data_IF_762251892599
#
_entry.id   IF_762251892599
#
_cell.length_a   1.000
_cell.length_b   1.000
_cell.length_c   1.000
_cell.angle_alpha   90.00
_cell.angle_beta   90.00
_cell.angle_gamma   90.00
#
_symmetry.space_group_name_H-M   'P 1'
#
loop_
_entity.id
_entity.type
_entity.pdbx_description
1 polymer ?
#
# COMPACT_ATOMS: atom_id res chain seq x y z
N UNK A 1 43.31 10.52 -35.17
CA UNK A 1 41.36 10.81 -34.83
C UNK A 1 40.75 9.73 -34.30
N UNK A 2 41.10 8.09 -34.36
CA UNK A 2 40.60 7.41 -33.31
C UNK A 2 41.10 7.46 -31.68
N UNK A 3 42.16 7.87 -31.02
CA UNK A 3 41.98 8.19 -30.13
C UNK A 3 40.85 9.32 -29.25
N UNK A 4 40.39 10.43 -29.86
CA UNK A 4 39.91 11.21 -29.59
C UNK A 4 38.14 10.85 -29.54
N UNK A 5 37.59 10.06 -30.45
CA UNK A 5 36.45 9.45 -30.17
C UNK A 5 36.22 8.64 -29.54
N UNK A 6 37.09 7.30 -29.09
CA UNK A 6 36.96 6.41 -27.96
C UNK A 6 36.57 7.16 -26.49
N UNK A 7 37.87 8.29 -26.48
CA UNK A 7 37.58 8.93 -25.14
C UNK A 7 36.34 9.61 -24.84
N UNK A 8 35.72 10.26 -25.76
CA UNK A 8 34.20 11.01 -25.67
C UNK A 8 33.37 9.97 -25.73
N UNK A 9 33.15 8.36 -26.04
CA UNK A 9 31.92 7.44 -26.32
C UNK A 9 32.62 6.69 -24.44
N UNK A 10 33.96 6.78 -23.97
CA UNK A 10 33.82 5.96 -22.42
C UNK A 10 32.96 7.53 -21.56
N UNK A 11 33.72 8.43 -21.61
CA UNK A 11 33.36 9.41 -20.84
C UNK A 11 31.37 9.74 -20.48
N UNK A 12 30.85 9.57 -21.97
CA UNK A 12 29.25 9.47 -21.96
C UNK A 12 28.21 8.38 -21.45
N UNK A 13 29.10 7.22 -21.44
CA UNK A 13 29.25 5.93 -21.17
C UNK A 13 29.23 5.94 -19.40
N UNK A 14 30.55 6.99 -18.53
CA UNK A 14 30.33 6.71 -17.47
C UNK A 14 29.24 7.69 -16.73
N UNK A 15 28.98 8.54 -17.43
CA UNK A 15 28.37 9.84 -16.63
C UNK A 15 26.72 8.86 -16.75
N UNK A 16 26.39 8.17 -17.80
CA UNK A 16 24.86 7.60 -17.99
C UNK A 16 25.20 6.42 -17.16
N UNK A 17 26.07 5.87 -16.94
CA UNK A 17 26.11 5.08 -15.77
C UNK A 17 25.70 5.08 -14.20
N UNK A 18 26.42 6.21 -14.13
CA UNK A 18 27.04 6.98 -12.68
C UNK A 18 25.19 7.68 -12.56
N UNK A 19 24.74 8.23 -13.22
CA UNK A 19 23.56 8.76 -13.48
C UNK A 19 22.27 7.79 -12.61
N UNK A 20 22.11 6.58 -13.93
CA UNK A 20 21.24 5.32 -13.37
C UNK A 20 21.63 4.55 -12.09
N UNK A 21 23.27 4.61 -11.84
CA UNK A 21 22.90 4.03 -10.43
C UNK A 21 22.76 5.23 -8.86
N UNK A 22 22.89 6.00 -9.47
CA UNK A 22 22.57 7.15 -8.23
C UNK A 22 20.79 7.04 -8.44
N UNK A 23 20.15 6.95 -9.77
CA UNK A 23 18.74 6.51 -9.85
C UNK A 23 18.13 5.47 -9.27
N UNK A 24 19.20 4.48 -9.47
CA UNK A 24 18.76 2.80 -8.18
C UNK A 24 19.16 3.12 -7.17
N UNK A 25 20.13 3.68 -6.26
CA UNK A 25 20.20 3.94 -5.38
C UNK A 25 19.65 5.09 -4.29
N UNK A 26 18.41 5.30 -5.11
CA UNK A 26 17.31 6.61 -4.55
C UNK A 26 16.00 5.57 -4.76
N UNK A 27 15.99 4.57 -5.98
CA UNK A 27 15.20 3.48 -6.13
C UNK A 27 15.23 2.55 -4.57
N UNK A 28 16.53 2.26 -4.20
CA UNK A 28 16.92 1.39 -2.70
C UNK A 28 16.12 1.88 -1.82
N UNK A 29 16.02 3.51 -1.32
CA UNK A 29 15.43 3.27 -0.47
C UNK A 29 13.56 2.67 -0.80
N UNK A 30 13.73 1.86 -0.66
CA UNK A 30 12.24 0.56 -1.04
C UNK A 30 11.58 0.35 0.02
N UNK A 31 10.72 1.69 -0.29
CA UNK A 31 9.45 1.55 0.77
C UNK A 31 8.39 1.03 0.20
N UNK A 32 7.86 1.30 -1.02
CA UNK A 32 6.80 0.81 -1.51
C UNK A 32 6.37 -0.22 -2.60
N UNK A 33 7.32 -1.07 -2.88
CA UNK A 33 6.75 -1.97 -3.94
C UNK A 33 7.56 -3.54 -4.03
N UNK A 34 7.40 -4.03 -2.88
CA UNK A 34 8.00 -5.24 -2.90
C UNK A 34 9.14 -5.95 -1.77
N UNK A 35 8.20 -5.85 -0.85
CA UNK A 35 8.06 -6.63 0.71
C UNK A 35 7.35 -6.82 1.14
N UNK A 36 6.77 -8.27 1.26
CA UNK A 36 5.56 -8.61 1.40
C UNK A 36 5.19 -7.83 3.09
N UNK A 37 6.29 -7.23 3.28
CA UNK A 37 5.63 -6.32 4.95
C UNK A 37 5.50 -4.18 3.71
N UNK A 38 4.94 -4.57 2.61
CA UNK A 38 4.98 -3.30 2.34
C UNK A 38 3.43 -2.50 2.08
N UNK A 39 2.86 -2.92 3.36
CA UNK A 39 1.53 -1.87 3.11
C UNK A 39 1.78 -2.67 5.17
N UNK A 40 3.03 -2.13 5.54
CA UNK A 40 3.24 -1.79 6.94
C UNK A 40 2.82 -0.26 6.77
N UNK A 41 1.55 0.76 6.74
CA UNK A 41 0.92 1.59 6.89
C UNK A 41 1.63 2.25 7.97
N UNK A 42 2.77 3.14 7.43
CA UNK A 42 3.89 3.79 7.98
C UNK A 42 3.08 4.96 9.17
N UNK A 43 2.82 4.40 10.29
CA UNK A 43 2.39 5.30 11.60
C UNK A 43 1.33 4.46 12.14
N UNK A 44 0.50 3.32 11.37
CA UNK A 44 -0.13 2.06 12.60
C UNK A 44 0.27 0.97 13.44
N UNK A 45 1.15 1.26 13.51
CA UNK A 45 2.24 0.29 14.80
C UNK A 45 1.54 0.72 15.60
N UNK A 46 1.04 1.49 16.14
CA UNK A 46 0.54 1.41 17.61
C UNK A 46 -0.54 2.53 17.33
N UNK A 47 -2.17 2.19 17.98
CA UNK A 47 -3.02 3.08 18.10
C UNK A 47 -3.38 4.30 18.96
N UNK A 48 -1.97 4.73 18.93
CA UNK A 48 -1.77 5.76 20.37
C UNK A 48 -2.25 7.40 19.80
N UNK A 49 -2.01 7.62 18.74
CA UNK A 49 -2.35 9.15 18.20
C UNK A 49 -3.79 8.64 17.34
N UNK A 50 -4.78 9.61 17.60
CA UNK A 50 -6.22 9.79 17.57
C UNK A 50 -6.22 9.76 15.70
N UNK A 51 -5.94 10.41 15.26
CA UNK A 51 -5.91 10.25 13.59
C UNK A 51 -5.31 8.38 13.49
N UNK A 52 -4.99 7.90 14.00
CA UNK A 52 -3.93 6.63 13.04
C UNK A 52 -5.28 5.67 13.95
N UNK A 53 -6.55 5.90 14.94
CA UNK A 53 -7.26 5.65 15.50
C UNK A 53 -8.31 4.91 14.40
N UNK A 54 -8.51 6.67 13.57
CA UNK A 54 -9.64 6.84 12.58
C UNK A 54 -8.89 6.38 11.36
N UNK A 55 -8.02 6.71 10.67
CA UNK A 55 -7.46 5.95 9.65
C UNK A 55 -6.57 4.50 9.54
N UNK A 56 -5.83 4.00 10.64
CA UNK A 56 -5.59 2.77 10.39
C UNK A 56 -6.60 1.46 9.75
N UNK A 57 -7.64 1.70 10.78
CA UNK A 57 -8.55 0.30 10.43
C UNK A 57 -9.16 0.30 9.09
N UNK A 58 -9.08 1.06 8.58
CA UNK A 58 -9.98 1.32 7.22
C UNK A 58 -8.55 0.25 6.03
N UNK A 59 -7.55 1.01 6.30
CA UNK A 59 -6.22 0.96 5.32
C UNK A 59 -5.62 -0.53 6.01
N UNK A 60 -6.11 -1.21 7.15
CA UNK A 60 -6.18 -2.15 7.55
C UNK A 60 -6.90 -3.95 6.59
N UNK A 61 -8.35 -3.36 6.48
CA UNK A 61 -9.47 -4.02 6.15
C UNK A 61 -9.16 -3.77 4.22
N UNK A 62 -8.85 -2.89 3.77
CA UNK A 62 -7.82 -2.33 2.51
C UNK A 62 -6.92 -4.05 2.27
N UNK A 63 -6.09 -3.98 2.73
CA UNK A 63 -5.32 -4.79 2.40
C UNK A 63 -5.22 -6.17 2.90
N UNK A 64 -6.48 -6.45 3.38
CA UNK A 64 -6.89 -7.67 3.59
C UNK A 64 -7.76 -7.96 2.52
N UNK A 65 -8.62 -7.41 2.02
CA UNK A 65 -9.05 -7.60 0.72
C UNK A 65 -8.52 -7.69 -0.26
N UNK A 66 -7.05 -7.08 -0.71
CA UNK A 66 -6.32 -6.91 -1.22
C UNK A 66 -5.54 -8.54 -1.56
N UNK A 67 -4.95 -9.12 -0.15
CA UNK A 67 -4.08 -10.12 0.35
C UNK A 67 -5.14 -11.19 -0.33
N UNK A 68 -6.57 -11.13 0.38
CA UNK A 68 -7.48 -12.49 0.27
C UNK A 68 -7.87 -12.51 -1.45
N UNK A 69 -7.47 -11.50 -2.37
CA UNK A 69 -8.07 -11.38 -3.93
C UNK A 69 -9.17 -11.33 -3.79
N UNK A 70 -9.82 -10.49 -2.90
CA UNK A 70 -11.44 -10.28 -3.44
C UNK A 70 -11.73 -9.27 -3.76
N UNK A 71 -10.71 -8.07 -3.94
CA UNK A 71 -10.28 -6.77 -4.69
C UNK A 71 -9.10 -6.69 -5.32
N UNK A 72 -9.06 -5.67 -6.77
CA UNK A 72 -8.16 -5.71 -7.25
C UNK A 72 -7.28 -4.79 -6.35
N UNK A 73 -5.97 -4.31 -6.81
CA UNK A 73 -5.39 -2.78 -6.32
C UNK A 73 -5.81 -1.43 -6.80
N UNK A 74 -6.34 -1.72 -7.66
CA UNK A 74 -6.94 -0.46 -8.45
C UNK A 74 -8.28 0.18 -8.18
N UNK A 75 -8.68 -0.93 -7.17
CA UNK A 75 -10.69 -0.59 -6.99
C UNK A 75 -10.29 0.59 -5.97
N UNK A 76 -11.09 1.74 -6.63
CA UNK A 76 -11.42 2.19 -5.22
C UNK A 76 -12.05 2.13 -4.04
N UNK A 77 -11.72 2.38 -2.62
CA UNK A 77 -12.64 1.95 -1.79
C UNK A 77 -12.95 2.90 -0.74
N UNK A 78 -14.27 3.52 -0.83
CA UNK A 78 -14.92 3.62 0.53
C UNK A 78 -15.46 3.09 1.63
N UNK A 79 -14.47 3.12 2.59
CA UNK A 79 -14.69 2.25 3.58
C UNK A 79 -14.82 3.23 5.08
N UNK A 80 -16.08 2.82 5.43
CA UNK A 80 -16.83 3.42 6.92
C UNK A 80 -16.49 2.83 8.13
N UNK A 81 -15.80 3.35 9.16
CA UNK A 81 -15.80 2.76 10.59
C UNK A 81 -16.95 2.79 11.03
N UNK A 82 -17.60 1.41 11.91
CA UNK A 82 -18.13 1.87 12.82
C UNK A 82 -17.73 1.58 14.33
N UNK A 83 -18.22 2.35 14.59
CA UNK A 83 -17.16 2.76 16.51
C UNK A 83 -18.90 2.42 17.59
N UNK A 84 -19.95 1.73 16.92
CA UNK A 84 -21.02 0.86 17.57
C UNK A 84 -20.45 -0.34 18.44
N UNK A 85 -19.51 -0.86 17.70
CA UNK A 85 -19.00 -2.27 18.37
C UNK A 85 -18.24 -1.89 19.60
N UNK A 86 -18.63 -2.67 20.98
CA UNK A 86 -18.08 -2.41 21.85
C UNK A 86 -16.48 -3.83 22.07
N UNK A 87 -16.02 -3.65 23.10
CA UNK A 87 -14.54 -4.79 23.47
C UNK A 87 -13.51 -4.85 22.42
N UNK A 88 -13.10 -3.58 21.57
CA UNK A 88 -11.97 -3.72 20.55
C UNK A 88 -12.25 -4.67 19.81
N UNK A 89 -13.33 -4.83 19.12
CA UNK A 89 -14.01 -5.17 17.67
C UNK A 89 -14.67 -4.01 17.10
N UNK A 90 -14.25 -4.14 15.90
CA UNK A 90 -14.49 -2.82 15.20
C UNK A 90 -14.46 -3.92 13.56
N UNK A 91 -16.33 -3.03 13.42
CA UNK A 91 -16.82 -3.58 11.65
C UNK A 91 -16.23 -2.23 11.17
N UNK A 92 -16.03 -2.42 9.97
CA UNK A 92 -15.54 -1.58 8.80
C UNK A 92 -16.69 -2.07 7.80
N UNK A 93 -17.41 -1.58 7.41
CA UNK A 93 -18.15 -2.16 5.80
C UNK A 93 -17.87 -0.64 4.92
N UNK A 94 -18.49 -0.82 3.54
CA UNK A 94 -17.66 0.01 3.04
C UNK A 94 -17.86 -0.48 1.32
N UNK A 95 -17.65 -0.20 0.69
CA UNK A 95 -18.00 -0.17 -0.90
C UNK A 95 -16.77 0.25 -2.19
N UNK A 96 -16.41 -1.09 -2.61
CA UNK A 96 -15.50 -1.10 -3.54
C UNK A 96 -15.88 -0.87 -5.08
N UNK A 97 -15.73 0.28 -5.78
CA UNK A 97 -15.75 0.22 -7.23
C UNK A 97 -14.16 0.20 -7.91
N UNK A 98 -14.58 -0.91 -9.12
CA UNK A 98 -13.36 -1.56 -9.84
C UNK A 98 -13.20 -1.34 -11.32
N UNK A 99 -14.39 -0.28 -11.81
CA UNK A 99 -14.68 0.31 -12.91
C UNK A 99 -15.79 -0.27 -14.04
N UNK A 100 -16.01 -1.82 -13.13
CA UNK A 100 -17.08 -2.56 -13.77
C UNK A 100 -18.31 -2.84 -13.15
N UNK A 101 -17.68 -2.80 -11.49
CA UNK A 101 -18.51 -3.48 -10.78
C UNK A 101 -18.14 -2.50 -8.88
N UNK A 102 -19.68 -2.26 -8.64
CA UNK A 102 -19.24 -1.69 -7.44
C UNK A 102 -20.09 -3.21 -6.14
N UNK A 103 -19.12 -2.94 -5.43
CA UNK A 103 -18.95 -4.32 -4.51
C UNK A 103 -19.07 -3.72 -2.85
N UNK A 104 -19.73 -4.42 -2.26
CA UNK A 104 -20.93 -4.04 -1.07
C UNK A 104 -19.17 -4.42 -0.01
N UNK A 105 -18.47 -4.48 0.93
CA UNK A 105 -17.32 -5.18 1.51
C UNK A 105 -17.57 -4.74 3.19
N UNK A 106 -17.23 -5.98 3.62
CA UNK A 106 -16.87 -5.90 5.23
C UNK A 106 -15.46 -6.15 6.03
N UNK A 107 -15.06 -5.76 6.71
CA UNK A 107 -13.85 -6.06 7.80
C UNK A 107 -14.22 -6.43 9.04
N UNK A 108 -14.32 -7.61 9.86
CA UNK A 108 -13.83 -7.60 10.93
C UNK A 108 -12.77 -7.11 11.52
N UNK A 109 -12.38 -6.30 12.25
CA UNK A 109 -11.27 -6.04 13.69
C UNK A 109 -10.93 -6.27 14.53
N UNK A 110 -9.98 -6.89 15.47
CA UNK A 110 -10.13 -6.88 16.36
C UNK A 110 -8.62 -6.41 17.37
N UNK A 111 -8.44 -5.56 17.46
CA UNK A 111 -7.84 -4.22 17.77
C UNK A 111 -6.93 -4.08 16.40
N UNK A 112 -5.45 -4.39 16.09
CA UNK A 112 -4.75 -4.07 15.10
C UNK A 112 -4.88 -5.07 14.32
N UNK A 113 -5.78 -6.36 14.55
CA UNK A 113 -5.59 -7.34 13.22
C UNK A 113 -6.97 -7.49 12.80
N UNK A 114 -6.98 -7.38 11.55
CA UNK A 114 -8.36 -8.16 10.79
C UNK A 114 -8.64 -9.76 11.13
N UNK A 115 -9.35 -9.93 11.62
CA UNK A 115 -9.78 -11.33 11.96
C UNK A 115 -10.49 -12.04 10.63
N UNK A 116 -11.72 -11.12 10.00
CA UNK A 116 -12.40 -11.75 8.45
C UNK A 116 -12.48 -10.56 7.67
N UNK A 117 -12.76 -10.76 6.57
CA UNK A 117 -12.87 -9.85 5.54
C UNK A 117 -13.57 -10.53 4.12
N UNK A 118 -14.58 -9.94 3.45
CA UNK A 118 -15.95 -10.44 3.28
C UNK A 118 -16.45 -9.54 1.83
N UNK A 119 -17.15 -10.06 1.18
CA UNK A 119 -18.30 -9.51 0.50
C UNK A 119 -19.11 -9.83 1.01
N UNK A 120 -20.55 -8.70 1.00
CA UNK A 120 -21.29 -8.37 1.64
C UNK A 120 -22.34 -8.59 0.30
N UNK A 121 -23.51 -9.21 0.61
CA UNK A 121 -25.04 -8.92 -1.05
C UNK A 121 -26.02 -8.30 -0.68
#
# INVERSE_FOLDING_TARGET
MLPLRLGVVAGLSAISLWGLFSLLDSLKEPGLLRTEKAAVVKGCDSLDSEQAREQCPSFFCQKALIDAKIMPLTGHFELTLDESYEDNERLIEGRVTDGQQTIDVACELKGTKVTDASVIE
#
